data_IF_433878780352
#
_entry.id   IF_433878780352
#
_cell.length_a   1.000
_cell.length_b   1.000
_cell.length_c   1.000
_cell.angle_alpha   90.00
_cell.angle_beta   90.00
_cell.angle_gamma   90.00
#
_symmetry.space_group_name_H-M   'P 1'
#
loop_
_entity.id
_entity.type
_entity.pdbx_description
1 polymer ?
#
# COMPACT_ATOMS: atom_id res chain seq x y z
N UNK A 1 26.20 -12.40 -4.38
CA UNK A 1 25.20 -12.05 -5.25
C UNK A 1 23.93 -12.08 -5.39
N UNK A 2 22.93 -11.44 -4.47
CA UNK A 2 21.66 -11.69 -4.06
C UNK A 2 20.90 -12.64 -5.47
N UNK A 3 20.16 -13.26 -5.55
CA UNK A 3 19.50 -14.30 -6.37
C UNK A 3 18.09 -12.83 -6.84
N UNK A 4 18.38 -11.84 -8.01
CA UNK A 4 17.27 -11.35 -8.73
C UNK A 4 15.57 -11.65 -8.58
N UNK A 5 15.63 -13.03 -8.40
CA UNK A 5 14.08 -13.24 -8.81
C UNK A 5 13.67 -13.46 -6.80
N UNK A 6 14.24 -13.87 -6.02
CA UNK A 6 14.36 -13.82 -4.43
C UNK A 6 14.27 -12.68 -4.10
N UNK A 7 15.05 -11.30 -4.78
CA UNK A 7 14.46 -9.94 -4.65
C UNK A 7 13.68 -9.43 -5.15
N UNK A 8 13.03 -9.43 -6.19
CA UNK A 8 11.62 -9.06 -6.53
C UNK A 8 9.92 -9.89 -5.61
N UNK A 9 10.34 -11.17 -5.52
CA UNK A 9 9.21 -11.80 -4.24
C UNK A 9 9.25 -10.44 -3.16
N UNK A 10 10.50 -10.70 -2.66
CA UNK A 10 10.52 -9.87 -1.22
C UNK A 10 9.92 -8.66 -1.32
N UNK A 11 10.58 -7.69 -2.14
CA UNK A 11 9.87 -6.56 -2.13
C UNK A 11 8.13 -6.04 -2.58
N UNK A 12 7.94 -7.38 -2.93
CA UNK A 12 6.21 -7.51 -3.48
C UNK A 12 5.42 -7.78 -2.13
N UNK A 13 6.16 -9.02 -1.32
CA UNK A 13 5.85 -9.16 0.12
C UNK A 13 5.14 -7.59 0.63
N UNK A 14 6.73 -7.59 0.90
CA UNK A 14 6.48 -5.48 1.27
C UNK A 14 5.27 -4.80 1.04
N UNK A 15 5.41 -4.76 -0.42
CA UNK A 15 4.42 -3.89 -1.00
C UNK A 15 3.14 -4.28 -0.36
N UNK A 16 2.68 -5.52 -0.48
CA UNK A 16 1.56 -6.00 0.06
C UNK A 16 0.99 -5.59 1.23
N UNK A 17 2.24 -6.01 2.15
CA UNK A 17 2.06 -5.82 3.96
C UNK A 17 1.95 -4.33 3.95
N UNK A 18 2.53 -3.37 3.09
CA UNK A 18 2.40 -1.75 3.61
C UNK A 18 0.79 -1.22 2.60
N UNK A 19 0.64 -1.83 1.50
CA UNK A 19 -0.88 -1.83 1.15
C UNK A 19 -1.94 -1.75 2.40
N UNK A 20 -1.44 -3.00 2.88
CA UNK A 20 -2.57 -3.67 4.33
C UNK A 20 -2.40 -2.64 5.32
N UNK A 21 -0.96 -2.43 5.90
CA UNK A 21 -1.30 -1.55 6.95
C UNK A 21 -1.74 0.21 6.64
N UNK A 22 -1.45 0.14 5.44
CA UNK A 22 -2.00 1.74 5.32
C UNK A 22 -3.36 2.13 4.66
N UNK A 23 -4.26 1.14 4.40
CA UNK A 23 -5.63 1.51 3.98
C UNK A 23 -6.28 0.86 5.54
N UNK A 24 -5.29 0.22 6.44
CA UNK A 24 -5.70 -0.10 8.19
C UNK A 24 -5.71 1.35 8.51
N UNK A 25 -4.66 2.13 8.98
CA UNK A 25 -4.48 3.22 9.17
C UNK A 25 -5.48 4.48 8.68
N UNK A 26 -5.89 4.44 7.75
CA UNK A 26 -6.31 5.04 6.95
C UNK A 26 -7.97 4.77 7.48
N UNK A 27 -8.49 3.28 7.52
CA UNK A 27 -9.95 2.86 8.07
C UNK A 27 -9.72 3.45 9.24
N UNK A 28 -8.88 2.99 10.41
CA UNK A 28 -9.34 3.15 11.78
C UNK A 28 -9.06 5.31 11.80
N UNK A 29 -8.18 5.73 11.11
CA UNK A 29 -8.58 7.69 11.30
C UNK A 29 -9.93 7.35 10.60
N UNK A 30 -10.23 7.10 9.64
CA UNK A 30 -11.78 7.34 8.81
C UNK A 30 -12.67 7.55 10.17
N UNK A 31 -12.58 6.04 10.28
CA UNK A 31 -14.10 5.52 10.46
C UNK A 31 -14.42 5.35 12.11
N UNK A 32 -12.68 6.20 13.16
CA UNK A 32 -12.69 5.73 14.44
C UNK A 32 -12.37 7.56 14.69
N UNK A 33 -11.02 7.38 14.71
CA UNK A 33 -10.66 8.61 14.93
C UNK A 33 -11.35 9.70 14.54
N UNK A 34 -12.14 10.17 13.42
CA UNK A 34 -13.03 11.56 12.97
C UNK A 34 -14.16 11.40 13.14
N UNK A 35 -14.63 10.51 13.76
CA UNK A 35 -16.24 10.69 13.95
C UNK A 35 -16.20 10.36 15.51
N UNK A 36 -15.29 10.05 16.69
CA UNK A 36 -15.43 10.03 17.62
C UNK A 36 -14.92 11.47 18.28
N UNK A 37 -13.61 11.94 17.44
CA UNK A 37 -13.32 13.43 17.40
C UNK A 37 -14.98 14.41 17.54
N UNK A 38 -16.32 14.06 16.82
CA UNK A 38 -16.94 14.73 16.12
C UNK A 38 -18.19 14.72 17.24
N UNK A 39 -18.37 13.25 17.40
CA UNK A 39 -19.59 13.08 18.11
C UNK A 39 -18.74 13.36 19.87
N UNK A 40 -17.62 12.81 20.32
CA UNK A 40 -17.19 13.34 21.77
C UNK A 40 -16.40 14.20 21.98
N UNK A 41 -16.23 15.15 21.05
CA UNK A 41 -15.13 16.25 20.77
C UNK A 41 -13.84 15.56 21.28
N UNK A 42 -12.93 14.49 21.11
CA UNK A 42 -11.94 13.63 21.88
C UNK A 42 -10.91 13.69 20.69
N UNK A 43 -9.80 15.07 20.25
CA UNK A 43 -9.17 15.04 19.12
C UNK A 43 -8.33 14.31 19.30
N UNK A 44 -7.55 13.84 20.67
CA UNK A 44 -6.54 13.15 20.31
C UNK A 44 -6.24 11.79 19.86
N UNK A 45 -7.30 11.41 19.18
CA UNK A 45 -7.37 9.78 17.80
C UNK A 45 -6.79 10.37 17.03
N UNK A 46 -7.70 11.98 16.07
CA UNK A 46 -6.62 12.12 14.99
C UNK A 46 -5.67 12.89 14.96
N UNK A 47 -5.44 13.34 16.39
CA UNK A 47 -3.89 13.86 16.51
C UNK A 47 -2.73 12.98 16.23
N UNK A 48 -2.80 11.86 17.38
CA UNK A 48 -2.03 10.85 17.09
C UNK A 48 -2.36 10.01 15.56
N UNK A 49 -3.39 9.55 15.26
CA UNK A 49 -3.60 8.54 14.17
C UNK A 49 -3.28 9.64 12.58
N UNK A 50 -3.44 10.54 12.61
CA UNK A 50 -2.88 11.94 11.21
C UNK A 50 -1.29 11.37 11.21
N UNK A 51 -0.43 11.99 12.01
CA UNK A 51 0.66 11.47 11.43
C UNK A 51 0.88 9.59 11.31
N UNK A 52 0.79 8.76 12.31
CA UNK A 52 0.76 7.46 11.81
C UNK A 52 0.28 6.93 10.75
N UNK A 53 -0.51 7.73 10.26
CA UNK A 53 -1.21 6.80 8.44
C UNK A 53 -0.72 7.64 8.15
N UNK A 54 -0.20 8.96 7.88
CA UNK A 54 1.50 9.40 6.97
C UNK A 54 2.34 9.15 6.89
N UNK A 55 2.98 8.22 7.83
CA UNK A 55 3.95 7.67 8.19
C UNK A 55 4.08 6.53 7.37
N UNK A 56 2.69 5.64 7.08
CA UNK A 56 2.42 4.32 6.97
C UNK A 56 1.86 4.59 5.13
N UNK A 57 1.41 5.77 4.90
CA UNK A 57 1.79 6.06 3.75
C UNK A 57 2.83 6.45 2.55
N UNK A 58 3.49 7.10 3.59
CA UNK A 58 4.95 7.41 3.08
C UNK A 58 5.79 6.04 2.86
N UNK A 59 5.51 5.44 3.46
CA UNK A 59 6.63 3.86 3.68
C UNK A 59 6.13 3.16 2.38
N UNK A 60 4.69 3.14 2.31
CA UNK A 60 3.74 2.50 1.32
C UNK A 60 4.50 3.07 -0.24
N UNK A 61 4.16 4.39 -0.04
CA UNK A 61 4.82 5.02 -1.62
C UNK A 61 6.58 4.40 -1.77
N UNK A 62 7.04 4.36 -0.98
CA UNK A 62 8.88 4.32 -1.09
C UNK A 62 8.77 2.77 -1.65
N UNK A 63 8.15 1.89 -1.10
CA UNK A 63 7.57 0.70 -1.87
C UNK A 63 7.45 0.65 -3.20
N UNK A 64 6.30 1.29 -3.42
CA UNK A 64 5.75 1.21 -4.57
C UNK A 64 6.27 2.12 -6.01
N UNK A 65 6.82 3.12 -5.30
CA UNK A 65 8.36 3.44 -5.96
C UNK A 65 8.96 2.32 -6.66
N UNK A 66 9.78 1.79 -5.62
CA UNK A 66 10.54 0.88 -5.82
C UNK A 66 10.32 -0.55 -6.69
N UNK A 67 9.21 -0.69 -6.58
CA UNK A 67 8.54 -1.34 -7.35
C UNK A 67 8.39 -1.53 -9.11
N UNK A 68 8.55 -0.19 -9.34
CA UNK A 68 8.16 0.27 -10.38
C UNK A 68 10.49 0.37 -11.24
N UNK A 69 10.69 0.56 -9.97
CA UNK A 69 12.67 0.93 -10.51
C UNK A 69 12.72 -0.85 -10.87
N UNK A 70 12.38 -1.89 -9.90
CA UNK A 70 12.58 -3.31 -10.05
C UNK A 70 12.53 -4.23 -11.13
N UNK A 71 10.40 -3.73 -11.57
CA UNK A 71 9.56 -4.59 -12.29
C UNK A 71 9.29 -3.57 -13.29
N UNK A 72 8.68 -4.00 -14.36
CA UNK A 72 8.20 -3.70 -15.79
C UNK A 72 6.85 -2.85 -15.77
N UNK A 73 6.87 -2.15 -14.17
CA UNK A 73 5.27 -1.42 -14.51
C UNK A 73 5.47 -0.17 -14.70
N UNK A 74 4.23 0.39 -15.44
CA UNK A 74 4.20 1.32 -15.76
C UNK A 74 3.92 2.75 -14.60
N UNK A 75 4.34 4.08 -15.01
CA UNK A 75 3.92 4.93 -13.80
C UNK A 75 2.24 4.96 -13.83
N UNK A 76 1.42 4.70 -14.85
CA UNK A 76 -0.09 4.56 -14.63
C UNK A 76 -0.64 3.94 -13.79
N UNK A 77 0.25 2.68 -13.29
CA UNK A 77 -0.05 1.06 -12.26
C UNK A 77 0.53 1.68 -11.05
N UNK A 78 1.48 2.89 -10.97
CA UNK A 78 1.86 3.52 -9.63
C UNK A 78 0.91 4.19 -9.47
N UNK A 79 0.15 5.13 -10.28
CA UNK A 79 -0.96 6.10 -9.70
C UNK A 79 -2.13 5.29 -9.57
N UNK A 80 -2.68 3.96 -10.35
CA UNK A 80 -3.55 3.56 -10.16
C UNK A 80 -3.48 2.98 -8.26
N UNK A 81 -1.87 2.46 -7.83
CA UNK A 81 -2.09 2.17 -6.86
C UNK A 81 -2.05 3.10 -5.34
N UNK A 82 -1.60 4.06 -6.06
CA UNK A 82 -1.82 5.60 -4.95
C UNK A 82 -3.44 5.66 -4.65
N UNK A 83 -4.50 6.05 -6.11
CA UNK A 83 -4.84 6.53 -6.07
C UNK A 83 -6.36 5.62 -5.23
N UNK A 84 -6.09 3.89 -5.59
CA UNK A 84 -6.91 3.02 -5.27
C UNK A 84 -6.84 2.72 -3.18
N UNK A 85 -5.35 2.74 -2.84
CA UNK A 85 -5.40 2.81 -1.85
C UNK A 85 -5.97 4.20 -0.92
N UNK A 86 -6.08 5.35 -1.35
CA UNK A 86 -6.94 6.43 -0.42
C UNK A 86 -8.91 6.57 -0.92
N UNK A 87 -9.50 5.22 -1.13
CA UNK A 87 -10.23 4.73 -1.07
C UNK A 87 -10.29 3.83 0.26
N UNK A 88 -11.27 4.11 1.51
CA UNK A 88 -11.54 3.13 2.07
C UNK A 88 -11.79 1.71 1.44
N UNK A 89 -11.15 0.72 1.87
CA UNK A 89 -11.43 -0.68 1.26
C UNK A 89 -10.72 -0.72 -0.21
N UNK A 90 -10.17 0.13 -0.63
CA UNK A 90 -9.23 -0.05 -2.11
C UNK A 90 -8.35 -1.22 -1.89
N UNK A 91 -7.82 -1.12 -0.77
CA UNK A 91 -6.97 -2.61 -0.49
C UNK A 91 -7.07 -4.22 -1.49
N UNK A 92 -8.58 -4.10 -1.56
CA UNK A 92 -9.02 -5.81 -2.00
C UNK A 92 -8.80 -5.05 -3.51
N UNK A 93 -8.71 -4.15 -4.54
CA UNK A 93 -8.59 -3.93 -5.60
C UNK A 93 -7.10 -4.05 -5.44
N UNK A 94 -6.34 -3.26 -4.73
CA UNK A 94 -4.35 -3.70 -5.04
C UNK A 94 -4.00 -4.83 -4.88
N UNK A 95 -4.64 -5.51 -3.74
CA UNK A 95 -3.90 -6.84 -3.69
C UNK A 95 -3.99 -7.63 -4.74
N UNK A 96 -5.23 -7.48 -5.41
CA UNK A 96 -5.91 -8.43 -6.81
C UNK A 96 -4.62 -7.85 -7.80
N UNK A 97 -5.19 -6.33 -8.21
CA UNK A 97 -3.65 -6.11 -8.69
C UNK A 97 -2.53 -6.99 -8.62
N UNK A 98 -2.01 -6.17 -7.28
CA UNK A 98 -0.52 -6.83 -7.42
C UNK A 98 -0.21 -8.45 -7.26
N UNK A 99 -1.32 -8.66 -6.74
CA UNK A 99 -1.14 -10.41 -6.98
C UNK A 99 -1.35 -10.77 -8.73
N UNK A 100 -1.62 -10.65 -9.26
CA UNK A 100 -1.90 -10.97 -10.78
C UNK A 100 -0.89 -10.40 -11.69
N UNK A 101 -0.32 -9.31 -11.38
CA UNK A 101 1.32 -8.32 -11.84
C UNK A 101 2.38 -9.46 -11.03
N UNK A 102 1.90 -10.48 -10.05
CA UNK A 102 3.27 -10.82 -9.85
C UNK A 102 2.98 -12.75 -10.44
N UNK A 103 1.89 -12.41 -11.15
CA UNK A 103 2.16 -14.02 -11.55
C UNK A 103 2.47 -14.14 -12.88
N UNK A 104 2.03 -13.23 -13.79
CA UNK A 104 2.13 -12.62 -14.96
C UNK A 104 4.08 -12.06 -15.11
N UNK A 105 4.75 -11.74 -14.29
CA UNK A 105 6.12 -11.63 -14.03
C UNK A 105 7.14 -13.22 -14.22
N UNK A 106 6.00 -13.77 -13.19
CA UNK A 106 6.89 -15.21 -12.50
C UNK A 106 6.68 -16.20 -13.73
N UNK A 107 5.40 -15.95 -14.51
CA UNK A 107 5.55 -16.98 -16.19
C UNK A 107 6.40 -16.55 -16.62
N UNK A 108 6.67 -14.99 -17.19
CA UNK A 108 7.52 -14.52 -18.07
C UNK A 108 8.81 -14.52 -17.56
N UNK A 109 9.67 -15.30 -16.63
CA UNK A 109 11.37 -15.16 -16.13
C UNK A 109 10.98 -17.24 -16.05
N UNK A 110 9.83 -18.01 -16.23
CA UNK A 110 9.89 -19.22 -16.48
C UNK A 110 10.30 -19.84 -17.96
N UNK A 111 9.72 -19.16 -18.85
CA UNK A 111 9.81 -19.21 -20.51
C UNK A 111 10.85 -19.03 -20.86
#
# INVERSE_FOLDING_TARGET
MANPKAQNITQFQKLKFFSLLETISLLLLVVVAVPLKYFNGWDTGVHFMGPIHGLTFFVYLWFAVQTITESKWTPLELLRLVVVTLIPFGVYFNLSFIKNKMTNVDEAQSS
#
